data_IF_777226543874
#
_entry.id   IF_777226543874
#
_cell.length_a   1.000
_cell.length_b   1.000
_cell.length_c   1.000
_cell.angle_alpha   90.00
_cell.angle_beta   90.00
_cell.angle_gamma   90.00
#
_symmetry.space_group_name_H-M   'P 1'
#
loop_
_entity.id
_entity.type
_entity.pdbx_description
1 polymer ?
#
# COMPACT_ATOMS: atom_id res chain seq x y z
N UNK A 1 -49.19 -1.12 45.68
CA UNK A 1 -48.04 -1.56 44.70
C UNK A 1 -46.89 -2.41 44.77
N UNK A 2 -47.60 -3.08 43.27
CA UNK A 2 -47.60 -3.74 42.32
C UNK A 2 -46.89 -3.54 40.97
N UNK A 3 -46.88 -2.69 40.29
CA UNK A 3 -46.40 -1.96 39.29
C UNK A 3 -45.19 -1.42 39.27
N UNK A 4 -44.24 -1.21 39.91
CA UNK A 4 -43.23 -0.06 39.94
C UNK A 4 -41.63 -1.30 39.83
N UNK A 5 -41.82 -2.33 40.28
CA UNK A 5 -41.02 -3.65 40.46
C UNK A 5 -40.71 -4.05 38.60
N UNK A 6 -42.22 -4.07 37.76
CA UNK A 6 -41.68 -4.48 36.48
C UNK A 6 -41.41 -3.50 35.40
N UNK A 7 -41.32 -2.15 36.18
CA UNK A 7 -40.80 -0.68 34.82
C UNK A 7 -39.09 -0.80 35.22
N UNK A 8 -38.73 -1.05 36.74
CA UNK A 8 -37.44 -1.52 37.26
C UNK A 8 -36.69 -2.21 36.33
N UNK A 9 -37.28 -3.37 36.26
CA UNK A 9 -36.57 -4.69 35.48
C UNK A 9 -37.03 -4.41 33.75
N UNK A 10 -37.81 -4.16 33.15
CA UNK A 10 -37.43 -3.94 31.89
C UNK A 10 -36.69 -2.77 31.23
N UNK A 11 -36.09 -1.45 31.78
CA UNK A 11 -34.93 -0.52 32.27
C UNK A 11 -33.84 -1.15 32.02
N UNK A 12 -34.03 -2.03 33.34
CA UNK A 12 -32.14 -2.25 33.06
C UNK A 12 -32.23 -3.31 32.63
N UNK A 13 -33.01 -4.10 31.65
CA UNK A 13 -32.47 -5.08 30.76
C UNK A 13 -32.07 -4.22 29.72
N UNK A 14 -33.13 -3.19 29.03
CA UNK A 14 -32.78 -2.52 27.78
C UNK A 14 -31.18 -1.74 27.84
N UNK A 15 -31.30 -1.25 28.97
CA UNK A 15 -29.79 -0.88 29.22
C UNK A 15 -28.47 -1.87 29.18
N UNK A 16 -28.80 -2.69 29.92
CA UNK A 16 -27.73 -3.98 29.72
C UNK A 16 -27.33 -4.58 27.91
N UNK A 17 -28.57 -4.51 26.93
CA UNK A 17 -28.46 -4.98 25.75
C UNK A 17 -27.73 -4.01 24.91
N UNK A 18 -28.24 -2.68 25.61
CA UNK A 18 -27.40 -1.52 24.62
C UNK A 18 -25.91 -1.51 25.09
N UNK A 19 -25.72 -1.58 26.29
CA UNK A 19 -24.54 -1.59 26.48
C UNK A 19 -23.38 -2.43 26.37
N UNK A 20 -24.40 -3.90 25.63
CA UNK A 20 -23.40 -5.34 25.26
C UNK A 20 -23.52 -4.89 24.04
N UNK A 21 -24.62 -4.21 23.15
CA UNK A 21 -23.82 -3.97 21.49
C UNK A 21 -22.90 -2.91 21.48
N UNK A 22 -22.64 -2.05 22.40
CA UNK A 22 -21.59 -0.87 21.94
C UNK A 22 -20.56 -1.92 22.35
N UNK A 23 -20.24 -2.62 23.19
CA UNK A 23 -18.81 -3.20 23.70
C UNK A 23 -18.85 -4.25 22.42
N UNK A 24 -19.50 -4.86 21.70
CA UNK A 24 -19.38 -5.72 21.00
C UNK A 24 -18.76 -4.80 19.11
N UNK A 25 -19.53 -4.12 19.28
CA UNK A 25 -18.49 -2.91 17.95
C UNK A 25 -17.48 -2.36 18.46
N UNK A 26 -17.03 -2.35 19.69
CA UNK A 26 -15.32 -1.71 19.76
C UNK A 26 -14.55 -2.54 19.92
N UNK A 27 -15.15 -3.82 19.83
CA UNK A 27 -13.74 -4.77 19.23
C UNK A 27 -13.10 -5.70 18.29
N UNK A 28 -13.52 -4.94 17.07
CA UNK A 28 -13.42 -5.51 16.14
C UNK A 28 -11.91 -5.10 15.71
N UNK A 29 -10.99 -5.74 16.10
CA UNK A 29 -9.48 -5.61 15.59
C UNK A 29 -9.60 -5.35 14.16
N UNK A 30 -8.83 -4.16 13.83
CA UNK A 30 -8.49 -3.14 12.28
C UNK A 30 -7.80 -4.24 11.80
N UNK A 31 -8.70 -4.99 10.17
CA UNK A 31 -7.97 -6.09 9.74
C UNK A 31 -7.04 -5.13 8.76
N UNK A 32 -5.93 -5.97 8.87
CA UNK A 32 -4.50 -5.72 8.33
C UNK A 32 -4.89 -5.04 6.66
N UNK A 33 -4.33 -4.30 6.39
CA UNK A 33 -4.25 -3.69 4.95
C UNK A 33 -3.35 -4.64 4.24
N UNK A 34 -3.82 -5.64 3.44
CA UNK A 34 -2.91 -6.22 2.60
C UNK A 34 -3.53 -7.01 1.21
N UNK A 35 -3.23 -5.78 0.24
CA UNK A 35 -3.72 -6.25 -0.77
C UNK A 35 -3.61 -7.27 -1.71
N UNK A 36 -4.61 -7.85 -2.46
CA UNK A 36 -4.19 -9.25 -2.64
C UNK A 36 -4.58 -10.36 -1.77
N UNK A 37 -4.93 -10.35 -0.20
CA UNK A 37 -4.82 -11.26 0.58
C UNK A 37 -6.03 -10.98 1.39
N UNK A 38 -6.31 -9.57 1.65
CA UNK A 38 -7.09 -9.72 3.12
C UNK A 38 -8.35 -8.68 2.06
N UNK A 39 -8.30 -7.65 0.75
CA UNK A 39 -9.17 -6.86 0.09
C UNK A 39 -8.45 -7.24 -1.31
N UNK A 40 -9.23 -6.60 -1.96
CA UNK A 40 -8.57 -6.68 -3.85
C UNK A 40 -7.45 -5.99 -3.77
N UNK A 41 -6.96 -6.22 -4.66
CA UNK A 41 -5.60 -5.38 -5.33
C UNK A 41 -5.32 -4.52 -6.00
N UNK A 42 -5.72 -3.48 -5.55
CA UNK A 42 -5.97 -2.26 -7.05
C UNK A 42 -4.53 -2.14 -7.28
N UNK A 43 -3.24 -2.76 -7.80
CA UNK A 43 -2.52 -2.14 -7.59
C UNK A 43 -1.58 -3.26 -8.30
N UNK A 44 -2.29 -4.16 -9.38
CA UNK A 44 -1.70 -5.45 -9.93
C UNK A 44 -0.92 -5.51 -10.50
N UNK A 45 -0.46 -4.39 -10.67
CA UNK A 45 0.90 -3.97 -11.89
C UNK A 45 2.08 -3.17 -11.26
N UNK A 46 1.91 -3.05 -9.69
CA UNK A 46 2.69 -2.58 -9.11
C UNK A 46 3.19 -0.92 -9.58
N UNK A 47 4.26 -0.88 -10.09
CA UNK A 47 5.11 0.55 -10.43
C UNK A 47 4.35 1.24 -11.23
N UNK A 48 3.33 1.22 -12.22
CA UNK A 48 2.48 1.64 -12.79
C UNK A 48 1.03 2.26 -13.10
N UNK A 49 0.67 1.67 -11.85
CA UNK A 49 -0.42 2.00 -11.48
C UNK A 49 -0.89 2.84 -10.40
N UNK A 50 0.65 3.33 -9.79
CA UNK A 50 0.59 4.99 -9.41
C UNK A 50 1.38 5.71 -10.33
N UNK A 51 2.43 5.39 -10.57
CA UNK A 51 3.52 5.73 -11.77
C UNK A 51 3.06 6.14 -12.87
N UNK A 52 1.44 6.94 -13.42
CA UNK A 52 1.50 7.22 -13.95
C UNK A 52 1.10 8.67 -14.72
N UNK A 53 0.69 9.23 -15.86
CA UNK A 53 0.14 10.66 -15.77
C UNK A 53 -1.40 10.49 -15.62
N UNK A 54 -1.93 11.55 -14.57
CA UNK A 54 -2.83 11.86 -13.66
C UNK A 54 -3.75 12.98 -14.10
N UNK A 55 -3.09 13.52 -16.18
CA UNK A 55 -3.64 15.11 -16.77
C UNK A 55 -3.32 16.09 -16.08
N UNK A 56 -3.69 17.31 -16.23
CA UNK A 56 -3.48 18.57 -15.92
C UNK A 56 -2.12 18.92 -15.30
N UNK A 57 -0.73 18.32 -16.21
CA UNK A 57 0.11 18.64 -15.50
C UNK A 57 0.93 17.53 -14.48
N UNK A 58 -0.06 17.03 -13.75
CA UNK A 58 0.83 15.78 -12.47
C UNK A 58 0.85 14.33 -13.58
N UNK A 59 2.11 14.63 -13.98
CA UNK A 59 2.94 13.25 -15.00
C UNK A 59 3.65 12.47 -13.97
N UNK A 60 3.23 11.42 -13.13
CA UNK A 60 4.23 10.72 -12.46
C UNK A 60 4.58 9.43 -13.07
N UNK A 61 4.89 9.32 -14.47
CA UNK A 61 5.40 8.43 -14.88
C UNK A 61 7.01 8.19 -14.63
N UNK A 62 7.39 7.07 -14.41
CA UNK A 62 8.36 6.89 -13.99
C UNK A 62 10.34 7.29 -14.73
N UNK A 63 9.73 7.68 -16.05
CA UNK A 63 10.62 8.49 -17.09
C UNK A 63 11.00 10.09 -16.86
N UNK A 64 9.55 10.45 -16.57
CA UNK A 64 9.73 12.11 -16.22
C UNK A 64 9.91 12.44 -14.71
N UNK A 65 9.71 11.65 -13.67
CA UNK A 65 10.15 11.77 -12.57
C UNK A 65 11.83 11.41 -12.50
N UNK A 66 12.19 10.06 -12.63
CA UNK A 66 13.42 10.55 -12.89
C UNK A 66 14.70 10.95 -13.72
N UNK A 67 13.96 11.70 -14.83
CA UNK A 67 14.75 12.53 -15.76
C UNK A 67 14.96 14.13 -14.78
N UNK A 68 14.38 13.87 -13.54
CA UNK A 68 14.51 15.75 -12.75
C UNK A 68 15.48 14.99 -11.90
N UNK A 69 15.93 13.57 -11.42
CA UNK A 69 16.76 13.44 -10.73
C UNK A 69 18.52 13.52 -11.26
N UNK A 70 19.18 14.56 -10.83
CA UNK A 70 20.30 15.05 -11.62
C UNK A 70 21.68 13.87 -11.25
N UNK A 71 22.08 13.59 -12.50
CA UNK A 71 23.05 12.57 -12.69
C UNK A 71 21.92 10.86 -13.39
N UNK A 72 20.73 10.76 -13.37
CA UNK A 72 20.29 9.84 -13.58
C UNK A 72 19.79 9.83 -14.79
N UNK A 73 20.70 8.68 -16.19
CA UNK A 73 20.26 8.91 -17.23
C UNK A 73 19.00 8.66 -17.35
N UNK A 74 18.51 9.10 -18.92
CA UNK A 74 17.14 8.81 -19.62
C UNK A 74 16.42 7.58 -19.49
N UNK A 75 15.76 6.81 -19.20
CA UNK A 75 15.56 5.48 -19.59
C UNK A 75 14.59 5.27 -20.27
N UNK A 76 14.04 6.28 -21.12
CA UNK A 76 13.26 5.67 -22.39
C UNK A 76 13.40 4.60 -23.52
N UNK A 77 14.54 4.55 -23.73
CA UNK A 77 14.79 3.52 -24.45
C UNK A 77 15.25 2.51 -23.86
N UNK A 78 15.63 2.75 -22.64
CA UNK A 78 16.42 1.33 -22.34
C UNK A 78 15.61 0.18 -21.72
N UNK A 79 14.76 1.15 -20.79
CA UNK A 79 13.49 0.03 -19.96
C UNK A 79 12.33 -0.09 -20.23
N UNK A 80 12.18 -1.65 -20.64
CA UNK A 80 10.78 -2.01 -21.06
C UNK A 80 9.81 -2.75 -20.33
N UNK A 81 10.74 -3.41 -18.82
CA UNK A 81 9.63 -3.60 -17.97
C UNK A 81 10.43 -3.43 -17.11
N UNK A 82 9.23 -3.33 -15.77
CA UNK A 82 9.30 -2.59 -14.75
C UNK A 82 8.97 -3.65 -13.63
N UNK A 83 9.97 -4.38 -12.22
CA UNK A 83 11.03 -2.93 -12.03
C UNK A 83 12.41 -3.73 -12.91
N UNK A 84 12.54 -5.06 -13.58
CA UNK A 84 13.53 -5.72 -14.04
C UNK A 84 14.04 -4.86 -14.72
N UNK A 85 14.36 -3.95 -15.66
CA UNK A 85 14.74 -3.27 -16.48
C UNK A 85 15.89 -2.01 -15.87
N UNK A 86 15.15 -1.61 -14.64
CA UNK A 86 16.33 -0.97 -13.17
C UNK A 86 17.62 -1.73 -13.00
N UNK A 87 17.49 -2.77 -13.00
CA UNK A 87 18.65 -3.59 -13.20
C UNK A 87 19.22 -3.79 -13.41
N UNK A 88 19.30 -3.33 -14.86
CA UNK A 88 20.82 -3.15 -15.42
C UNK A 88 21.89 -2.40 -14.80
N UNK A 89 21.19 -1.10 -14.18
CA UNK A 89 22.24 0.15 -13.54
C UNK A 89 22.12 -0.26 -12.00
N UNK A 90 21.13 -0.80 -11.05
CA UNK A 90 20.71 -1.02 -10.03
C UNK A 90 20.64 -2.29 -9.30
N UNK A 91 21.78 -3.10 -9.93
CA UNK A 91 21.73 -4.50 -9.08
C UNK A 91 22.84 -4.51 -8.42
N UNK A 92 22.58 -5.20 -7.25
CA UNK A 92 23.38 -5.75 -6.28
C UNK A 92 24.74 -5.37 -6.24
N UNK A 93 26.05 -5.25 -5.59
CA UNK A 93 26.91 -4.80 -6.35
C UNK A 93 27.70 -4.34 -7.12
N UNK A 94 26.65 -3.59 -7.88
CA UNK A 94 26.89 -1.93 -8.77
C UNK A 94 27.50 -1.06 -8.37
N UNK A 95 27.81 -0.29 -9.15
CA UNK A 95 28.11 1.25 -9.20
C UNK A 95 26.96 2.30 -8.17
N UNK A 96 26.08 1.96 -8.49
CA UNK A 96 24.99 2.71 -7.85
C UNK A 96 24.26 1.84 -6.69
N UNK A 97 23.55 2.62 -5.88
CA UNK A 97 22.60 2.11 -5.26
C UNK A 97 21.88 0.79 -5.58
N UNK A 98 21.75 -0.42 -4.67
CA UNK A 98 21.00 -1.37 -5.47
C UNK A 98 19.36 -1.11 -5.67
N UNK A 99 18.85 -1.39 -6.72
CA UNK A 99 17.71 -1.46 -6.33
C UNK A 99 16.57 -1.27 -5.27
N UNK A 100 16.44 -2.10 -4.85
CA UNK A 100 15.58 -2.59 -3.27
C UNK A 100 15.68 -1.55 -2.59
N UNK A 101 17.18 -1.06 -2.22
CA UNK A 101 17.67 0.52 -1.24
C UNK A 101 16.69 1.57 -1.32
N UNK A 102 17.17 1.37 -3.28
CA UNK A 102 16.92 3.10 -3.27
C UNK A 102 15.07 3.01 -3.36
N UNK A 103 14.15 1.86 -3.60
CA UNK A 103 12.66 1.97 -3.66
C UNK A 103 12.36 2.11 -2.40
N UNK A 104 12.81 1.64 -1.27
CA UNK A 104 12.30 1.42 -0.10
C UNK A 104 12.24 3.30 0.44
N UNK A 105 14.21 3.02 0.38
CA UNK A 105 13.90 5.01 0.80
C UNK A 105 13.80 5.70 0.34
N UNK A 106 12.65 5.93 -1.23
CA UNK A 106 12.63 7.04 -1.82
C UNK A 106 10.79 6.73 -1.28
N UNK A 107 10.28 5.77 -0.40
CA UNK A 107 8.57 5.10 -0.66
C UNK A 107 8.46 5.37 0.74
N UNK A 108 9.69 5.93 1.89
CA UNK A 108 9.96 5.29 3.21
C UNK A 108 10.37 6.53 3.94
N UNK A 109 10.93 7.44 3.74
CA UNK A 109 11.68 8.64 3.90
C UNK A 109 10.66 9.35 4.28
N UNK A 110 11.37 9.98 5.28
CA UNK A 110 10.28 10.89 6.74
C UNK A 110 9.02 10.29 6.91
N UNK A 111 9.22 8.92 7.05
CA UNK A 111 8.04 8.02 7.76
C UNK A 111 6.74 8.51 7.64
N UNK A 112 6.00 8.80 8.45
CA UNK A 112 4.49 8.94 8.17
C UNK A 112 3.94 10.19 7.19
N UNK A 113 5.43 11.13 6.58
CA UNK A 113 5.04 12.02 6.16
C UNK A 113 4.89 12.01 4.75
N UNK A 114 5.26 10.31 4.67
CA UNK A 114 5.57 10.00 3.18
C UNK A 114 4.46 9.94 2.54
N UNK A 115 4.30 10.19 1.05
CA UNK A 115 2.81 10.03 0.67
C UNK A 115 2.80 8.41 0.22
N UNK A 116 3.58 7.52 0.22
CA UNK A 116 3.14 6.27 0.19
C UNK A 116 3.14 5.64 1.46
N UNK A 117 3.43 6.08 2.44
CA UNK A 117 2.61 5.90 4.02
C UNK A 117 1.56 6.42 4.49
N UNK A 118 1.28 7.61 3.82
CA UNK A 118 -0.34 8.13 4.21
C UNK A 118 -1.43 7.59 2.82
N UNK A 119 -1.40 7.32 1.86
CA UNK A 119 -2.28 6.87 1.00
C UNK A 119 -2.24 5.61 0.49
N UNK A 120 -1.75 4.65 1.12
CA UNK A 120 -1.04 3.12 0.65
C UNK A 120 -0.46 2.59 2.33
N UNK A 121 -1.02 2.88 3.51
CA UNK A 121 -0.44 2.45 4.93
C UNK A 121 0.73 1.91 4.64
N UNK A 122 1.85 2.14 4.07
CA UNK A 122 2.89 1.57 4.07
C UNK A 122 3.12 0.04 3.20
N UNK A 123 1.81 -0.35 2.82
CA UNK A 123 1.74 -1.99 2.58
C UNK A 123 2.52 -2.44 1.60
N UNK A 124 3.53 -3.02 1.76
CA UNK A 124 4.46 -3.94 0.91
C UNK A 124 3.77 -4.64 -0.21
N UNK A 125 2.37 -5.31 -0.01
CA UNK A 125 1.29 -5.53 -1.17
C UNK A 125 1.25 -4.76 -2.39
N UNK A 126 1.46 -3.58 -2.41
CA UNK A 126 1.14 -2.75 -3.48
C UNK A 126 2.44 -2.98 -4.26
N UNK A 127 3.57 -3.30 -4.13
CA UNK A 127 4.50 -3.24 -4.78
C UNK A 127 4.95 -4.99 -4.95
N UNK A 128 4.56 -5.75 -4.21
CA UNK A 128 4.99 -7.30 -3.98
C UNK A 128 3.65 -7.86 -3.96
N UNK A 129 4.13 -9.00 -4.23
CA UNK A 129 3.29 -10.02 -4.39
C UNK A 129 3.72 -11.44 -3.44
N UNK A 130 2.97 -11.94 -2.62
CA UNK A 130 3.30 -12.92 -1.79
C UNK A 130 2.00 -14.01 -2.23
N UNK A 131 2.62 -15.63 -2.31
CA UNK A 131 1.81 -16.55 -2.78
C UNK A 131 1.99 -16.90 -1.44
N UNK A 132 1.00 -17.15 -1.18
CA UNK A 132 0.27 -17.48 0.89
C UNK A 132 0.50 -19.13 0.47
N UNK A 133 0.48 -19.88 -0.49
CA UNK A 133 0.76 -21.67 -0.59
C UNK A 133 1.77 -21.67 -0.12
N UNK A 134 3.09 -21.06 -1.04
CA UNK A 134 4.41 -21.23 -0.85
C UNK A 134 4.92 -20.10 0.37
N UNK A 135 4.79 -19.75 0.04
CA UNK A 135 5.20 -18.28 1.36
C UNK A 135 6.20 -17.20 0.30
N UNK A 136 5.72 -18.13 -1.03
CA UNK A 136 7.05 -17.09 -2.22
C UNK A 136 6.92 -15.21 -2.17
N UNK A 137 7.35 -14.31 -1.56
CA UNK A 137 7.55 -12.93 -2.10
C UNK A 137 7.84 -13.07 -3.45
N UNK A 138 7.40 -12.07 -4.04
CA UNK A 138 7.99 -11.78 -5.65
C UNK A 138 8.10 -10.24 -6.15
N UNK A 139 8.18 -9.23 -6.70
CA UNK A 139 8.30 -8.01 -7.27
C UNK A 139 7.21 -8.09 -8.08
N UNK A 140 5.94 -7.62 -8.26
CA UNK A 140 4.43 -7.30 -9.44
C UNK A 140 5.86 -6.58 -10.39
N UNK A 141 5.47 -7.24 -11.49
CA UNK A 141 6.06 -6.54 -12.93
C UNK A 141 5.15 -6.28 -13.52
N UNK A 142 5.57 -5.14 -14.83
CA UNK A 142 4.48 -4.75 -15.65
C UNK A 142 5.75 -3.99 -16.64
N UNK A 143 4.84 -3.84 -18.08
CA UNK A 143 5.30 -3.04 -18.84
C UNK A 143 5.60 -1.56 -18.44
N UNK A 144 6.58 -1.13 -19.32
CA UNK A 144 6.62 0.52 -18.97
C UNK A 144 5.42 1.20 -19.77
N UNK A 145 4.64 2.27 -19.19
CA UNK A 145 3.88 3.21 -19.57
C UNK A 145 3.74 4.91 -20.54
N UNK A 146 5.38 4.81 -21.06
CA UNK A 146 5.77 5.99 -21.04
C UNK A 146 6.96 5.39 -23.20
#
# INVERSE_FOLDING_TARGET
>A
MKGVKKAGTFLLLAAAVTAMTLVLMGQAKPRAFLPGLTVADEHPNGCVDCHKNQGEGKDYRLNVSLAKISGHPKIDSMVKQLPEGCLMCHREGGKVSPLNIMLHKVHYEKGEQNPFVQFYQGACLNCHKLDAASGKLTMKSSAKNW
#
